data_IF_571569687450
#
_entry.id   IF_571569687450
#
_cell.length_a   1.000
_cell.length_b   1.000
_cell.length_c   1.000
_cell.angle_alpha   90.00
_cell.angle_beta   90.00
_cell.angle_gamma   90.00
#
_symmetry.space_group_name_H-M   'P 1'
#
loop_
_entity.id
_entity.type
_entity.pdbx_description
1 polymer ?
#
# COMPACT_ATOMS: atom_id res chain seq x y z
N UNK A 1 -2.65 -5.30 -0.28
CA UNK A 1 -1.01 -5.11 0.49
C UNK A 1 -0.59 -3.84 0.64
N UNK A 2 -0.22 -3.92 1.77
CA UNK A 2 0.52 -2.85 2.36
C UNK A 2 1.95 -2.76 2.58
N UNK A 3 2.62 -2.40 1.75
CA UNK A 3 4.10 -2.19 2.10
C UNK A 3 4.78 -0.51 2.17
N UNK A 4 5.99 -0.67 3.13
CA UNK A 4 6.64 0.46 3.41
C UNK A 4 8.19 -0.10 3.43
N UNK A 5 8.94 0.69 2.96
CA UNK A 5 10.70 0.86 3.77
C UNK A 5 10.74 1.56 4.82
N UNK A 6 11.83 1.09 5.83
CA UNK A 6 11.96 1.83 7.19
C UNK A 6 12.80 2.96 6.97
N UNK A 7 12.99 3.65 8.03
CA UNK A 7 14.29 4.28 8.24
C UNK A 7 15.55 4.35 7.83
N UNK A 8 16.42 2.89 7.69
CA UNK A 8 17.29 2.17 7.34
C UNK A 8 17.01 1.27 6.19
N UNK A 9 18.49 0.86 6.13
CA UNK A 9 18.17 -0.05 4.85
C UNK A 9 17.85 -1.62 5.24
N UNK A 10 17.72 -2.25 6.03
CA UNK A 10 17.42 -3.45 6.76
C UNK A 10 15.74 -3.31 7.35
N UNK A 11 15.42 -2.49 7.32
CA UNK A 11 13.84 -2.21 7.77
C UNK A 11 12.66 -2.09 6.82
N UNK A 12 11.43 -2.32 7.13
CA UNK A 12 10.48 -2.61 6.14
C UNK A 12 9.37 -3.34 7.07
N UNK A 13 8.00 -3.11 6.44
CA UNK A 13 6.64 -3.53 7.25
C UNK A 13 6.09 -3.67 5.76
N UNK A 14 5.49 -5.27 5.76
CA UNK A 14 4.37 -5.53 4.56
C UNK A 14 3.34 -6.35 5.65
N UNK A 15 2.45 -5.61 4.88
CA UNK A 15 0.68 -6.30 5.43
C UNK A 15 0.36 -7.03 4.60
N UNK A 16 -0.63 -7.81 5.01
CA UNK A 16 -2.15 -8.34 4.13
C UNK A 16 -3.40 -8.79 4.79
N UNK A 17 -4.24 -7.73 5.20
CA UNK A 17 -5.29 -8.39 6.21
C UNK A 17 -5.20 -8.41 7.13
N UNK A 18 -4.81 -9.46 7.67
CA UNK A 18 -4.33 -9.79 9.17
C UNK A 18 -2.76 -10.43 9.50
N UNK A 19 -2.29 -10.56 8.79
CA UNK A 19 -0.99 -10.97 8.58
C UNK A 19 0.27 -9.59 8.38
N UNK A 20 0.88 -9.43 8.70
CA UNK A 20 1.53 -8.43 8.93
C UNK A 20 3.24 -9.07 9.63
N UNK A 21 4.41 -8.61 8.55
CA UNK A 21 5.61 -8.58 9.35
C UNK A 21 6.01 -7.09 9.33
N UNK A 22 6.91 -6.76 9.89
CA UNK A 22 7.87 -5.67 10.41
C UNK A 22 9.45 -6.10 10.92
N UNK A 23 11.00 -5.57 10.96
CA UNK A 23 11.62 -5.44 10.94
C UNK A 23 12.14 -3.83 10.93
N UNK A 24 12.93 -3.74 12.16
CA UNK A 24 13.56 -1.99 12.07
C UNK A 24 13.22 -1.15 12.27
N UNK A 25 11.59 -1.12 12.51
CA UNK A 25 10.52 -0.06 12.65
C UNK A 25 11.30 1.36 14.07
N UNK A 26 11.23 2.20 13.64
CA UNK A 26 10.80 3.33 14.80
C UNK A 26 10.22 2.98 16.07
N UNK A 27 11.20 3.39 17.22
CA UNK A 27 10.90 2.47 18.61
C UNK A 27 9.38 2.88 19.41
N UNK A 28 8.78 3.68 18.87
CA UNK A 28 7.47 3.75 18.89
C UNK A 28 6.75 3.10 17.98
N UNK A 29 6.73 2.79 16.61
CA UNK A 29 6.06 2.35 15.66
C UNK A 29 6.05 1.12 16.10
N UNK A 30 6.86 0.52 16.59
CA UNK A 30 7.36 -0.96 16.43
C UNK A 30 6.49 -1.49 17.86
N UNK A 31 6.75 -0.22 19.26
CA UNK A 31 6.15 -0.41 20.37
C UNK A 31 4.25 -0.59 20.24
N UNK A 32 3.83 0.32 19.06
CA UNK A 32 2.67 0.40 18.70
C UNK A 32 2.46 -1.56 17.93
N UNK A 33 3.22 -1.50 16.79
CA UNK A 33 2.78 -2.77 15.76
C UNK A 33 2.54 -3.97 16.76
N UNK A 34 3.80 -4.31 18.06
CA UNK A 34 3.54 -5.19 18.88
C UNK A 34 2.47 -5.36 19.73
N UNK A 35 1.87 -4.47 20.17
CA UNK A 35 1.11 -4.32 21.37
C UNK A 35 -0.52 -4.09 20.82
N UNK A 36 -0.93 -3.47 19.50
CA UNK A 36 -2.05 -3.44 19.41
C UNK A 36 -2.73 -4.93 18.22
N UNK A 37 -1.56 -4.87 17.26
CA UNK A 37 -1.76 -5.94 16.48
C UNK A 37 -2.43 -5.43 14.98
N UNK A 38 -3.07 -3.80 14.82
CA UNK A 38 -3.96 -3.49 14.05
C UNK A 38 -3.48 -3.55 12.56
N UNK A 39 -4.47 -3.48 11.76
CA UNK A 39 -4.34 -3.33 10.29
C UNK A 39 -4.83 -1.82 9.75
N UNK A 40 -3.11 -1.47 9.50
CA UNK A 40 -2.72 -0.46 8.92
C UNK A 40 -3.09 -0.23 7.24
N UNK A 41 -4.26 0.86 7.19
CA UNK A 41 -4.52 1.32 6.07
C UNK A 41 -3.16 1.89 5.57
N UNK A 42 -3.04 2.78 5.87
CA UNK A 42 -1.71 3.22 5.07
C UNK A 42 -0.35 3.31 6.45
N UNK A 43 1.14 3.93 6.04
CA UNK A 43 2.37 3.27 6.84
C UNK A 43 3.24 4.28 5.93
N UNK A 44 3.82 5.23 6.74
CA UNK A 44 5.27 5.94 5.65
C UNK A 44 6.40 6.28 7.08
N UNK A 45 7.22 5.53 6.62
CA UNK A 45 8.66 6.33 7.69
C UNK A 45 9.76 6.70 6.50
N UNK A 46 10.19 7.82 7.19
CA UNK A 46 11.35 8.54 6.80
C UNK A 46 12.53 7.98 7.28
N UNK A 47 13.65 8.92 5.74
CA UNK A 47 15.14 8.25 6.61
C UNK A 47 15.70 8.58 8.14
N UNK A 48 14.17 9.70 8.37
CA UNK A 48 14.95 10.59 9.70
C UNK A 48 14.16 9.41 10.97
N UNK A 49 13.36 8.45 10.65
CA UNK A 49 12.70 7.73 11.49
C UNK A 49 11.11 8.04 11.89
N UNK A 50 10.96 9.66 11.25
CA UNK A 50 9.57 9.88 11.61
C UNK A 50 8.32 8.98 10.87
N UNK A 51 7.62 8.99 11.32
CA UNK A 51 6.81 8.08 11.02
C UNK A 51 5.39 8.23 10.87
N UNK A 52 4.42 8.10 9.76
CA UNK A 52 2.75 8.38 10.02
C UNK A 52 2.43 6.93 9.71
N UNK A 53 1.22 6.68 10.54
CA UNK A 53 0.29 5.47 9.78
C UNK A 53 -0.97 6.14 10.14
N UNK A 54 -1.79 5.39 9.56
CA UNK A 54 -3.34 5.27 9.58
C UNK A 54 -3.92 4.23 9.94
N UNK A 55 -5.06 3.51 10.81
CA UNK A 55 -5.33 2.50 11.19
C UNK A 55 -7.01 2.59 9.93
N UNK A 56 -6.70 1.43 9.25
CA UNK A 56 -7.68 0.88 8.39
C UNK A 56 -9.27 0.98 9.62
N UNK A 57 -10.28 0.89 8.81
CA UNK A 57 -11.54 1.42 9.80
C UNK A 57 -11.83 0.00 10.03
N UNK A 58 -12.39 -0.07 11.27
CA UNK A 58 -12.80 -1.31 11.60
C UNK A 58 -13.95 -1.71 11.98
N UNK A 59 -14.33 -2.65 10.52
CA UNK A 59 -15.39 -2.89 10.32
C UNK A 59 -16.44 -3.72 11.00
N UNK A 60 -15.78 -4.23 12.44
CA UNK A 60 -16.58 -4.33 13.35
C UNK A 60 -16.98 -3.48 14.05
N UNK A 61 -16.86 -2.15 14.18
CA UNK A 61 -17.78 -1.19 15.08
C UNK A 61 -18.74 -0.25 13.97
N UNK A 62 -19.93 -0.41 14.66
CA UNK A 62 -21.12 -0.10 13.30
C UNK A 62 -20.99 1.52 14.35
N UNK A 63 -20.86 1.81 15.35
CA UNK A 63 -20.37 3.24 15.80
C UNK A 63 -19.23 3.84 14.72
N UNK A 64 -19.01 5.48 14.77
CA UNK A 64 -18.04 6.22 14.10
C UNK A 64 -16.95 5.92 14.65
N UNK A 65 -15.96 4.50 14.32
CA UNK A 65 -14.87 4.25 15.26
C UNK A 65 -14.07 5.18 14.85
N UNK A 66 -13.36 5.29 15.84
CA UNK A 66 -12.37 6.39 15.88
C UNK A 66 -11.28 5.92 14.98
N UNK A 67 -10.82 6.72 13.80
CA UNK A 67 -9.39 6.37 12.74
C UNK A 67 -8.71 6.94 14.06
N UNK A 68 -7.63 5.85 14.49
CA UNK A 68 -6.59 6.31 14.98
C UNK A 68 -5.71 6.65 13.91
N UNK A 69 -5.16 7.63 13.77
CA UNK A 69 -3.81 8.16 12.85
C UNK A 69 -3.12 8.63 13.93
N UNK A 70 -1.73 8.80 13.50
CA UNK A 70 -0.90 8.86 14.76
C UNK A 70 0.26 9.18 13.78
N UNK A 71 0.80 10.08 14.04
CA UNK A 71 2.39 11.29 13.48
C UNK A 71 3.49 11.21 14.40
N UNK A 72 4.28 10.36 14.05
CA UNK A 72 5.47 10.34 15.31
C UNK A 72 6.21 11.18 14.53
N UNK A 73 6.89 12.31 15.13
CA UNK A 73 7.37 13.19 14.33
C UNK A 73 9.07 13.17 14.92
N UNK A 74 9.94 12.61 14.44
CA UNK A 74 11.52 13.27 14.40
C UNK A 74 11.94 14.57 14.40
N UNK A 75 12.74 15.10 14.77
CA UNK A 75 13.62 16.08 15.12
C UNK A 75 13.69 17.10 13.97
N UNK A 76 13.42 16.86 12.64
CA UNK A 76 13.60 17.84 11.01
C UNK A 76 13.21 18.48 10.86
N UNK A 77 13.37 18.96 9.85
CA UNK A 77 12.68 20.37 9.24
C UNK A 77 11.30 20.09 8.69
N UNK A 78 11.26 19.51 8.11
CA UNK A 78 10.39 18.79 6.54
C UNK A 78 9.21 17.94 7.90
N UNK A 79 9.21 18.00 9.56
CA UNK A 79 8.61 17.66 10.01
C UNK A 79 7.61 18.49 10.45
N UNK A 80 7.66 20.00 10.50
CA UNK A 80 7.06 21.12 11.17
C UNK A 80 5.81 21.41 10.08
N UNK A 81 6.11 21.16 8.90
CA UNK A 81 4.77 21.40 7.97
C UNK A 81 4.14 20.43 7.81
N UNK A 82 4.31 18.78 7.74
CA UNK A 82 3.28 18.11 7.53
C UNK A 82 2.68 18.07 9.30
N UNK A 83 3.37 18.60 10.22
CA UNK A 83 2.57 18.45 11.63
C UNK A 83 1.71 19.58 11.66
N UNK A 84 2.27 20.91 10.64
CA UNK A 84 1.04 22.37 10.70
C UNK A 84 0.01 21.64 10.16
N UNK A 85 0.37 20.89 8.71
CA UNK A 85 -1.11 20.16 7.91
C UNK A 85 -1.83 19.57 9.15
N UNK A 86 -0.83 18.46 9.90
CA UNK A 86 -1.91 17.50 11.00
C UNK A 86 -2.64 17.98 12.13
N UNK A 87 -1.95 19.03 12.73
CA UNK A 87 -2.97 19.82 14.14
C UNK A 87 -3.29 20.95 13.60
N UNK A 88 -3.10 21.53 12.55
CA UNK A 88 -3.85 23.41 12.20
C UNK A 88 -4.75 22.67 11.46
N UNK A 89 -4.72 21.66 10.21
CA UNK A 89 -6.15 21.91 9.17
C UNK A 89 -7.11 21.35 9.60
N UNK A 90 -7.35 20.39 10.77
CA UNK A 90 -8.74 19.76 11.01
C UNK A 90 -9.17 18.81 9.92
N UNK A 91 -8.15 18.45 9.09
CA UNK A 91 -8.45 17.56 7.54
C UNK A 91 -8.07 16.06 8.40
N UNK A 92 -8.35 15.28 8.02
CA UNK A 92 -8.15 13.63 7.99
C UNK A 92 -7.12 13.71 7.28
N UNK A 93 -6.16 12.88 7.23
CA UNK A 93 -4.70 12.62 6.32
C UNK A 93 -5.13 11.44 6.02
N UNK A 94 -5.27 10.87 4.75
CA UNK A 94 -5.18 9.43 4.48
C UNK A 94 -3.82 9.09 4.27
N UNK A 95 -3.21 9.67 3.88
CA UNK A 95 -1.62 9.03 3.02
C UNK A 95 -0.77 10.30 3.47
N UNK A 96 0.82 9.72 3.46
CA UNK A 96 2.54 10.81 3.79
C UNK A 96 2.37 10.05 2.74
N UNK A 97 3.68 11.00 1.97
CA UNK A 97 4.66 10.05 0.88
C UNK A 97 6.02 11.01 1.54
N UNK A 98 6.73 10.64 2.59
CA UNK A 98 7.62 11.40 3.12
C UNK A 98 9.14 11.41 1.83
N UNK A 99 9.69 12.16 1.52
CA UNK A 99 10.93 12.06 0.49
C UNK A 99 12.06 12.63 1.05
N UNK A 100 13.15 12.69 0.65
CA UNK A 100 14.56 13.55 0.86
C UNK A 100 14.66 15.21 1.30
N UNK A 101 15.18 15.48 1.98
CA UNK A 101 15.39 17.25 2.32
C UNK A 101 13.88 17.37 2.20
N UNK A 102 13.01 18.07 3.51
CA UNK A 102 11.84 18.49 3.47
C UNK A 102 10.97 18.05 2.10
N UNK A 103 10.89 17.53 1.47
CA UNK A 103 10.30 17.07 0.22
C UNK A 103 9.24 16.38 0.77
N UNK A 104 7.93 16.38 0.60
CA UNK A 104 6.33 15.37 1.05
C UNK A 104 5.66 15.46 0.15
N UNK A 105 4.58 14.69 0.18
CA UNK A 105 3.12 14.40 -0.56
C UNK A 105 2.16 14.03 0.82
N UNK A 106 1.48 14.93 1.06
CA UNK A 106 0.32 14.58 2.05
C UNK A 106 -1.25 15.03 1.58
N UNK A 107 -1.51 13.88 1.39
CA UNK A 107 -2.96 13.44 0.96
C UNK A 107 -3.92 13.79 2.22
N UNK A 108 -5.28 14.27 2.47
CA UNK A 108 -6.41 14.60 3.30
C UNK A 108 -7.83 14.44 2.15
N UNK A 109 -8.87 14.27 2.84
CA UNK A 109 -10.01 13.86 2.24
C UNK A 109 -10.35 15.27 1.46
N UNK A 110 -9.51 16.63 1.32
CA UNK A 110 -10.11 18.02 1.04
C UNK A 110 -9.47 18.20 -0.06
N UNK A 111 -7.80 17.84 0.03
CA UNK A 111 -6.89 18.17 -1.12
C UNK A 111 -5.59 17.53 -1.10
N UNK A 112 -4.57 17.32 -1.89
CA UNK A 112 -3.04 16.79 -1.96
C UNK A 112 -2.60 17.97 -1.58
N UNK A 113 -1.99 17.65 -0.59
CA UNK A 113 -0.46 19.04 -0.60
C UNK A 113 0.90 18.47 -1.05
N UNK A 114 1.46 19.07 -1.47
CA UNK A 114 2.94 19.08 -2.12
C UNK A 114 4.07 20.06 -1.33
N UNK A 115 5.23 19.60 -1.32
CA UNK A 115 6.43 20.54 -0.92
C UNK A 115 6.89 21.19 -1.68
N UNK A 116 6.75 20.40 -2.85
CA UNK A 116 7.98 20.97 -4.19
C UNK A 116 6.81 21.25 -5.71
N UNK A 117 7.05 22.22 -6.53
CA UNK A 117 5.88 22.21 -7.27
C UNK A 117 6.59 21.48 -8.66
N UNK A 118 7.29 20.77 -8.55
CA UNK A 118 7.69 19.50 -9.82
C UNK A 118 7.03 18.55 -9.78
N UNK A 119 6.74 18.43 -8.23
CA UNK A 119 5.68 17.30 -8.09
C UNK A 119 4.32 17.27 -8.37
N UNK A 120 3.62 19.11 -8.32
CA UNK A 120 2.65 19.15 -8.34
C UNK A 120 2.39 18.67 -9.64
N UNK A 121 0.84 18.30 -9.41
CA UNK A 121 -0.13 17.61 -10.44
C UNK A 121 -0.99 19.14 -11.25
N UNK A 122 -0.07 19.89 -11.89
CA UNK A 122 -0.59 20.81 -12.81
C UNK A 122 -1.65 20.11 -13.35
N UNK A 123 -2.68 20.07 -13.23
CA UNK A 123 -4.35 20.56 -13.78
C UNK A 123 -5.36 20.95 -12.82
N UNK A 124 -6.00 22.21 -13.23
CA UNK A 124 -6.66 22.68 -12.47
C UNK A 124 -8.34 21.72 -12.60
N UNK A 125 -8.29 20.23 -11.88
CA UNK A 125 -9.20 19.73 -11.97
C UNK A 125 -8.98 19.18 -10.22
N UNK A 126 -9.92 18.34 -9.80
CA UNK A 126 -10.28 17.74 -8.39
C UNK A 126 -8.90 16.62 -8.89
N UNK A 127 -7.66 16.81 -9.32
CA UNK A 127 -6.50 15.73 -9.43
C UNK A 127 -6.28 14.91 -7.88
N UNK A 128 -7.28 13.73 -7.75
CA UNK A 128 -7.20 12.83 -6.69
C UNK A 128 -5.76 11.72 -6.98
N UNK A 129 -5.36 11.80 -6.27
CA UNK A 129 -4.10 11.36 -6.24
C UNK A 129 -4.05 9.88 -5.59
N UNK A 130 -3.79 8.67 -5.91
CA UNK A 130 -3.89 7.47 -5.20
C UNK A 130 -2.54 7.07 -3.91
N UNK A 131 -1.65 7.32 -4.93
CA UNK A 131 -0.66 7.35 -3.87
C UNK A 131 0.85 8.41 -4.61
N UNK A 132 1.76 8.24 -3.64
CA UNK A 132 2.92 8.94 -4.21
C UNK A 132 4.10 7.94 -3.26
N UNK A 133 5.38 7.92 -3.95
CA UNK A 133 6.53 7.46 -3.13
C UNK A 133 7.80 8.33 -3.88
N UNK A 134 8.80 8.07 -2.74
CA UNK A 134 9.81 8.73 -2.89
C UNK A 134 10.97 7.92 -2.37
N UNK A 135 12.82 8.06 -3.68
CA UNK A 135 13.39 6.97 -3.69
C UNK A 135 14.63 7.69 -3.57
N UNK A 136 15.85 7.01 -3.49
CA UNK A 136 16.91 7.87 -3.13
C UNK A 136 16.86 8.14 -4.71
N UNK A 137 17.93 9.15 -4.80
CA UNK A 137 18.66 9.83 -5.86
C UNK A 137 17.69 10.95 -6.54
N UNK A 138 16.80 11.58 -5.56
CA UNK A 138 15.69 12.30 -6.20
C UNK A 138 14.72 11.92 -7.02
N UNK A 139 14.71 10.41 -7.15
CA UNK A 139 13.61 9.60 -7.48
C UNK A 139 12.19 10.18 -6.94
N UNK A 140 11.01 9.61 -7.67
CA UNK A 140 9.57 9.91 -6.91
C UNK A 140 9.20 9.54 -8.26
N UNK A 141 7.23 8.93 -7.46
CA UNK A 141 6.36 8.65 -8.47
C UNK A 141 5.10 9.37 -7.90
N UNK A 142 4.32 9.60 -8.79
CA UNK A 142 3.21 10.22 -8.30
C UNK A 142 1.84 9.29 -9.05
N UNK A 143 0.92 8.73 -8.31
CA UNK A 143 -0.04 7.80 -9.17
C UNK A 143 -1.72 8.66 -8.79
N UNK A 144 -2.14 8.89 -9.93
CA UNK A 144 -3.86 9.98 -9.91
C UNK A 144 -4.75 9.03 -9.99
N UNK A 145 -5.65 9.33 -10.03
CA UNK A 145 -6.99 8.13 -9.78
C UNK A 145 -7.22 7.97 -11.43
N UNK A 146 -7.26 8.87 -12.08
CA UNK A 146 -7.30 8.76 -13.64
C UNK A 146 -6.10 7.69 -14.64
N UNK A 147 -5.19 6.93 -13.17
CA UNK A 147 -4.37 6.09 -13.92
C UNK A 147 -2.98 6.46 -14.68
N UNK A 148 -3.23 7.94 -14.51
CA UNK A 148 -2.59 8.75 -14.49
C UNK A 148 -0.63 8.79 -14.03
N UNK A 149 0.01 8.14 -14.40
CA UNK A 149 1.68 8.19 -13.91
C UNK A 149 2.60 9.13 -14.00
N UNK A 150 3.21 9.74 -12.92
CA UNK A 150 4.08 10.79 -13.33
C UNK A 150 5.75 10.50 -12.59
N UNK A 151 6.50 10.69 -12.89
CA UNK A 151 7.75 10.42 -12.16
C UNK A 151 8.77 11.24 -12.77
N UNK A 152 9.88 11.20 -11.76
CA UNK A 152 11.27 11.45 -12.26
C UNK A 152 12.87 11.06 -11.61
N UNK A 153 13.70 10.76 -12.54
CA UNK A 153 14.42 9.77 -12.17
C UNK A 153 14.69 8.71 -11.42
N UNK A 154 13.98 7.55 -12.33
CA UNK A 154 13.45 6.19 -12.09
C UNK A 154 14.42 5.64 -12.91
N UNK A 155 15.07 4.41 -12.27
CA UNK A 155 15.69 3.48 -13.19
C UNK A 155 14.85 3.12 -13.92
N UNK A 156 15.22 2.53 -15.30
CA UNK A 156 14.63 1.81 -16.27
C UNK A 156 14.04 0.27 -15.88
N UNK A 157 14.32 -0.56 -15.11
CA UNK A 157 13.39 -1.19 -14.34
C UNK A 157 11.96 -0.99 -14.25
N UNK A 158 12.23 0.21 -13.06
CA UNK A 158 11.02 0.69 -12.16
C UNK A 158 9.98 1.30 -13.09
N UNK A 159 10.55 1.69 -13.82
CA UNK A 159 9.98 2.55 -15.59
C UNK A 159 8.93 1.57 -16.42
N UNK A 160 9.94 0.01 -16.53
CA UNK A 160 8.83 -0.60 -16.97
C UNK A 160 7.96 -1.63 -16.23
N UNK A 161 8.41 -1.67 -14.56
CA UNK A 161 7.42 -2.38 -14.21
C UNK A 161 6.08 -1.63 -13.86
N UNK A 162 6.03 -0.04 -13.90
CA UNK A 162 5.43 0.78 -13.76
C UNK A 162 4.17 0.66 -14.99
N UNK A 163 4.52 0.47 -16.19
CA UNK A 163 3.94 0.67 -17.09
C UNK A 163 3.11 -0.85 -17.77
N UNK A 164 3.74 -2.08 -16.75
CA UNK A 164 3.01 -3.26 -16.69
C UNK A 164 0.88 -3.57 -17.01
N UNK A 165 0.95 -2.37 -15.94
CA UNK A 165 -0.59 -2.45 -15.42
C UNK A 165 -0.74 -1.15 -15.06
N UNK A 166 -2.12 -1.46 -14.29
CA UNK A 166 -3.06 -0.07 -13.34
C UNK A 166 -2.28 0.01 -12.10
N UNK A 167 -1.68 0.70 -11.43
CA UNK A 167 -1.14 1.16 -10.43
C UNK A 167 -2.15 1.35 -9.42
N UNK A 168 -1.99 0.82 -8.34
CA UNK A 168 -2.61 0.48 -6.96
C UNK A 168 -1.56 1.16 -5.91
N UNK A 169 -0.39 0.49 -5.57
CA UNK A 169 0.61 1.21 -4.94
C UNK A 169 1.80 1.06 -5.11
N UNK A 170 2.84 2.52 -4.85
CA UNK A 170 4.52 2.34 -5.22
C UNK A 170 5.17 2.62 -3.92
N UNK A 171 5.95 1.80 -3.45
CA UNK A 171 6.80 1.99 -2.63
C UNK A 171 8.09 1.73 -3.34
N UNK A 172 9.36 3.56 -3.32
CA UNK A 172 10.29 3.51 -3.71
C UNK A 172 11.54 3.42 -2.24
N UNK A 173 12.95 2.94 -2.33
CA UNK A 173 13.47 2.62 -1.38
C UNK A 173 14.25 3.83 -1.28
N UNK A 174 14.26 4.40 0.09
CA UNK A 174 15.70 5.58 -0.42
C UNK A 174 16.89 5.34 0.01
N UNK A 175 16.98 4.22 0.31
CA UNK A 175 18.42 3.68 0.70
C UNK A 175 18.71 3.15 -0.56
N UNK A 176 18.07 2.65 -1.76
CA UNK A 176 18.43 1.56 -3.17
C UNK A 176 18.16 2.03 -4.31
N UNK A 177 18.34 2.93 -5.35
CA UNK A 177 17.75 3.15 -6.26
C UNK A 177 17.42 1.69 -6.99
N UNK A 178 17.21 0.31 -6.61
CA UNK A 178 16.96 -0.53 -7.08
C UNK A 178 15.71 -1.40 -6.80
N UNK A 179 15.45 -0.95 -4.98
CA UNK A 179 14.59 -1.50 -4.60
C UNK A 179 13.27 -0.95 -4.51
N UNK A 180 11.99 -1.79 -5.14
CA UNK A 180 11.18 -1.16 -4.90
C UNK A 180 9.69 -2.27 -4.83
N UNK A 181 8.65 -2.06 -4.72
CA UNK A 181 7.37 -2.58 -4.39
C UNK A 181 6.39 -1.66 -5.13
N UNK A 182 5.48 -2.54 -6.09
CA UNK A 182 4.67 -2.18 -6.59
C UNK A 182 3.69 -3.33 -6.49
N UNK A 183 2.28 -2.50 -6.34
CA UNK A 183 1.04 -3.54 -6.33
C UNK A 183 0.09 -2.45 -7.30
N UNK A 184 -0.12 -3.83 -8.35
CA UNK A 184 -1.39 -3.54 -9.28
C UNK A 184 -2.94 -3.32 -8.79
N UNK A 185 -3.97 -2.84 -9.55
CA UNK A 185 -5.34 -2.73 -9.25
C UNK A 185 -5.66 -3.98 -9.59
N UNK A 186 -5.52 -5.32 -10.08
CA UNK A 186 -6.32 -6.53 -10.00
C UNK A 186 -5.36 -7.68 -8.58
N UNK A 187 -4.20 -6.90 -7.86
CA UNK A 187 -3.69 -7.20 -6.49
C UNK A 187 -2.29 -7.97 -6.99
N UNK A 188 -1.87 -8.39 -8.16
CA UNK A 188 -0.83 -8.59 -8.45
C UNK A 188 0.73 -7.76 -8.02
N UNK A 189 1.53 -8.01 -8.03
CA UNK A 189 2.87 -7.36 -7.12
C UNK A 189 4.17 -7.50 -8.62
N UNK A 190 4.88 -6.90 -8.08
CA UNK A 190 6.56 -6.84 -8.65
C UNK A 190 7.17 -5.95 -8.05
N UNK A 191 8.11 -6.94 -7.47
CA UNK A 191 9.02 -6.42 -6.19
C UNK A 191 10.72 -6.67 -6.86
N UNK A 192 11.18 -5.55 -6.63
CA UNK A 192 12.91 -5.64 -6.27
C UNK A 192 13.48 -5.12 -4.94
N UNK A 193 13.67 -6.52 -4.14
CA UNK A 193 13.75 -6.07 -2.91
C UNK A 193 14.88 -7.18 -2.25
N UNK A 194 15.44 -6.98 -1.06
CA UNK A 194 16.72 -7.44 -0.55
C UNK A 194 16.47 -9.53 -0.21
N UNK A 195 17.06 -10.22 -0.64
CA UNK A 195 16.39 -11.56 -0.37
C UNK A 195 15.91 -12.22 0.89
N UNK A 196 16.59 -11.56 1.74
CA UNK A 196 16.02 -12.02 3.32
C UNK A 196 14.45 -11.64 3.30
N UNK A 197 13.88 -10.70 2.61
CA UNK A 197 12.66 -10.22 2.82
C UNK A 197 11.51 -10.97 2.11
N UNK A 198 12.15 -11.55 1.05
CA UNK A 198 11.51 -11.94 -0.15
C UNK A 198 11.08 -13.40 0.49
N UNK A 199 11.04 -13.87 1.50
CA UNK A 199 10.15 -15.13 2.23
C UNK A 199 8.98 -14.23 2.97
N UNK A 200 8.97 -13.28 3.57
CA UNK A 200 8.20 -12.52 4.60
C UNK A 200 7.38 -12.37 3.69
N UNK A 201 7.42 -11.60 2.26
CA UNK A 201 7.13 -11.07 1.46
C UNK A 201 5.63 -12.33 0.85
N UNK A 202 6.14 -13.45 0.45
CA UNK A 202 5.72 -14.50 0.08
C UNK A 202 4.89 -14.80 0.87
N UNK A 203 4.94 -15.25 2.37
CA UNK A 203 4.62 -15.50 3.55
C UNK A 203 2.82 -15.30 3.49
N UNK A 204 2.83 -13.88 3.38
CA UNK A 204 1.87 -12.69 3.33
C UNK A 204 0.81 -12.63 2.32
N UNK A 205 1.34 -12.96 1.25
CA UNK A 205 0.90 -13.21 -0.08
C UNK A 205 -0.06 -14.41 -0.35
N UNK A 206 0.72 -15.44 0.29
CA UNK A 206 0.12 -16.62 0.49
C UNK A 206 -1.30 -16.97 0.91
N UNK A 207 -1.09 -15.93 2.65
CA UNK A 207 -2.40 -16.33 3.56
C UNK A 207 -3.22 -15.44 2.78
N UNK A 208 -3.06 -14.28 2.17
CA UNK A 208 -4.45 -13.53 0.88
C UNK A 208 -4.81 -14.13 0.11
N UNK A 209 -4.17 -15.19 -0.70
CA UNK A 209 -5.06 -15.57 -1.22
C UNK A 209 -6.06 -16.90 -0.61
N UNK A 210 -5.67 -17.40 0.62
CA UNK A 210 -6.57 -17.72 2.04
C UNK A 210 -8.24 -17.03 2.62
N UNK A 211 -7.62 -15.92 2.55
CA UNK A 211 -8.67 -15.12 3.15
C UNK A 211 -9.84 -14.23 1.84
N UNK A 212 -9.46 -14.02 1.08
CA UNK A 212 -10.24 -13.41 -0.20
C UNK A 212 -10.92 -15.04 -0.31
N UNK A 213 -10.71 -16.11 -0.63
CA UNK A 213 -11.61 -17.21 -0.40
C UNK A 213 -12.39 -17.86 0.68
N UNK A 214 -11.88 -17.00 1.67
CA UNK A 214 -12.81 -17.85 2.85
C UNK A 214 -14.02 -16.29 3.28
N UNK A 215 -13.60 -15.27 2.89
CA UNK A 215 -14.44 -13.71 3.25
C UNK A 215 -15.68 -13.78 2.34
N UNK A 216 -15.46 -14.31 1.23
CA UNK A 216 -16.75 -14.36 0.05
C UNK A 216 -18.23 -15.09 0.24
N UNK A 217 -17.88 -16.15 1.36
CA UNK A 217 -18.79 -17.72 1.96
C UNK A 217 -20.14 -16.63 2.33
N UNK A 218 -19.80 -15.84 3.54
CA UNK A 218 -20.47 -15.31 4.68
C UNK A 218 -21.41 -14.16 4.23
N UNK A 219 -21.30 -13.35 3.59
CA UNK A 219 -22.29 -11.92 3.76
C UNK A 219 -22.71 -11.35 2.12
N UNK A 220 -23.51 -11.78 1.88
CA UNK A 220 -24.55 -10.94 0.95
C UNK A 220 -23.77 -9.86 -0.20
N UNK A 221 -23.12 -10.38 -1.60
CA UNK A 221 -23.27 -9.32 -2.82
C UNK A 221 -24.68 -8.42 -3.04
N UNK A 222 -24.50 -7.51 -3.09
CA UNK A 222 -25.72 -6.94 -4.25
C UNK A 222 -24.59 -6.96 -5.78
N UNK A 223 -25.43 -7.82 -6.09
CA UNK A 223 -25.39 -8.40 -7.61
C UNK A 223 -24.60 -8.93 -8.43
N UNK A 224 -25.19 -10.29 -8.63
CA UNK A 224 -24.34 -11.15 -9.27
C UNK A 224 -23.04 -11.06 -9.74
N UNK A 225 -21.79 -11.54 -8.56
CA UNK A 225 -20.18 -11.93 -8.61
C UNK A 225 -20.51 -13.37 -8.82
N UNK A 226 -19.72 -13.51 -10.53
CA UNK A 226 -19.52 -14.83 -10.30
C UNK A 226 -17.93 -15.18 -9.64
N UNK A 227 -17.52 -15.44 -9.27
CA UNK A 227 -16.68 -15.66 -8.38
C UNK A 227 -15.25 -17.03 -9.06
N UNK A 228 -14.46 -16.34 -9.75
CA UNK A 228 -13.46 -17.40 -10.22
C UNK A 228 -12.31 -17.83 -9.45
N UNK A 229 -12.03 -19.20 -8.55
CA UNK A 229 -10.67 -19.66 -8.05
C UNK A 229 -10.26 -20.54 -8.78
N UNK A 230 -8.66 -19.71 -9.04
CA UNK A 230 -7.96 -20.93 -9.73
C UNK A 230 -6.77 -21.49 -9.02
N UNK A 231 -6.81 -22.81 -9.09
CA UNK A 231 -6.26 -23.90 -7.90
C UNK A 231 -4.44 -23.76 -8.51
N UNK A 232 -3.37 -23.67 -7.90
CA UNK A 232 -1.94 -24.49 -8.34
C UNK A 232 -1.97 -24.86 -9.34
N UNK A 233 -2.60 -25.90 -9.60
CA UNK A 233 -2.64 -26.89 -10.90
C UNK A 233 -3.44 -26.32 -11.91
N UNK A 234 -3.39 -26.32 -13.29
CA UNK A 234 -3.83 -25.94 -14.34
C UNK A 234 -5.79 -26.37 -14.99
N UNK A 235 -6.19 -26.93 -13.63
CA UNK A 235 -6.81 -27.89 -14.59
C UNK A 235 -8.63 -28.64 -13.06
N UNK A 236 -8.01 -27.16 -12.27
CA UNK A 236 -8.75 -27.32 -11.08
C UNK A 236 -9.14 -25.77 -11.08
N UNK A 237 -10.75 -25.57 -11.22
CA UNK A 237 -11.41 -24.05 -10.91
C UNK A 237 -12.95 -24.49 -9.98
N UNK A 238 -12.78 -23.28 -8.87
CA UNK A 238 -13.97 -24.02 -8.27
C UNK A 238 -15.18 -22.20 -9.02
N UNK A 239 -16.52 -22.77 -9.22
CA UNK A 239 -17.44 -22.02 -9.55
C UNK A 239 -18.24 -21.74 -7.95
N UNK A 240 -18.58 -20.79 -7.42
CA UNK A 240 -19.09 -20.43 -6.37
C UNK A 240 -20.38 -19.40 -6.65
N UNK A 241 -21.63 -19.88 -6.67
CA UNK A 241 -22.81 -19.47 -7.61
C UNK A 241 -23.67 -18.86 -6.21
N UNK A 242 -24.42 -17.94 -6.25
CA UNK A 242 -25.29 -17.37 -5.15
C UNK A 242 -25.96 -17.98 -4.33
N UNK A 243 -26.33 -19.62 -4.32
CA UNK A 243 -26.58 -20.46 -3.46
C UNK A 243 -25.89 -21.29 -2.84
N UNK A 244 -24.57 -20.51 -2.51
CA UNK A 244 -24.25 -21.44 -1.59
C UNK A 244 -22.85 -22.72 -2.06
N UNK A 245 -23.90 -23.86 -3.49
CA UNK A 245 -23.37 -24.85 -3.89
C UNK A 245 -21.86 -24.55 -4.74
N UNK A 246 -20.56 -24.82 -3.47
CA UNK A 246 -19.54 -25.14 -4.43
C UNK A 246 -19.73 -26.41 -5.00
N UNK A 247 -19.63 -26.64 -6.20
CA UNK A 247 -19.41 -27.67 -7.11
C UNK A 247 -18.06 -27.83 -7.43
N UNK A 248 -17.59 -28.97 -7.35
CA UNK A 248 -15.88 -28.93 -7.76
C UNK A 248 -16.42 -29.24 -9.64
N UNK A 249 -16.07 -28.79 -10.25
CA UNK A 249 -16.18 -28.86 -11.62
C UNK A 249 -14.77 -29.09 -12.52
N UNK A 250 -14.60 -30.57 -12.36
CA UNK A 250 -13.38 -30.82 -13.16
C UNK A 250 -13.68 -30.63 -14.41
N UNK A 251 -12.68 -29.73 -14.92
CA UNK A 251 -12.92 -30.00 -16.47
C UNK A 251 -12.02 -30.75 -17.27
N UNK A 252 -12.89 -31.76 -17.35
CA UNK A 252 -12.00 -32.60 -18.61
C UNK A 252 -11.40 -31.89 -19.86
N UNK A 253 -11.12 -31.17 -20.32
CA UNK A 253 -10.42 -30.42 -21.33
C UNK A 253 -9.75 -31.73 -22.25
N UNK A 254 -10.84 -31.91 -23.20
CA UNK A 254 -10.48 -33.61 -24.44
C UNK A 254 -9.33 -32.56 -25.01
N UNK A 255 -8.06 -32.97 -24.80
CA UNK A 255 -6.67 -32.46 -25.88
C UNK A 255 -7.22 -33.28 -27.67
N UNK A 256 -7.39 -32.35 -28.19
CA UNK A 256 -7.37 -32.66 -29.92
C UNK A 256 -6.17 -32.86 -29.92
#
# INVERSE_FOLDING_TARGET
>A
MLFAFGHTPESFYVAHGRNAYWQGMPRNLDTYLKKEHRWLGSLSVSISGTSFYKEMPNYRSTGSGSRTQSLDIGSTGCDKRVEEIYNVSNEDINWIAFGSSDVYVVDTQKRTHFSHPSIMCNKEGKNTTRCASFGCNGSWVVVGDDDGIRHSALPGKIEAALKSGPVRRVALSQHSPTWYFIEYTDGATNFSLPELWREHIAKVERTSIQLDTLWTSNGAPTKSNVIFAFGSSKDQFAMITEHGIARSITLWIASE
#
